data_IF_094430337571
#
_entry.id   IF_094430337571
#
_cell.length_a   1.000
_cell.length_b   1.000
_cell.length_c   1.000
_cell.angle_alpha   90.00
_cell.angle_beta   90.00
_cell.angle_gamma   90.00
#
_symmetry.space_group_name_H-M   'P 1'
#
loop_
_entity.id
_entity.type
_entity.pdbx_description
1 polymer ?
#
# COMPACT_ATOMS: atom_id res chain seq x y z
N UNK A 1 7.71 -11.82 52.84
CA UNK A 1 8.77 -10.51 52.07
C UNK A 1 7.95 -10.45 50.49
N UNK A 2 7.17 -9.20 50.55
CA UNK A 2 7.08 -9.07 49.45
C UNK A 2 8.07 -8.47 48.32
N UNK A 3 7.90 -8.90 46.96
CA UNK A 3 8.79 -8.86 46.51
C UNK A 3 8.35 -7.19 45.90
N UNK A 4 9.04 -5.96 45.65
CA UNK A 4 8.68 -5.04 45.02
C UNK A 4 8.65 -4.82 43.74
N UNK A 5 7.42 -4.37 43.82
CA UNK A 5 6.79 -3.36 41.91
C UNK A 5 7.98 -2.53 41.50
N UNK A 6 8.69 -2.71 40.95
CA UNK A 6 9.89 -2.23 40.42
C UNK A 6 9.08 -1.40 39.10
N UNK A 7 8.73 -0.05 39.25
CA UNK A 7 8.40 1.23 38.78
C UNK A 7 9.23 1.41 37.41
N UNK A 8 8.83 1.06 36.19
CA UNK A 8 9.74 1.46 35.13
C UNK A 8 8.82 2.79 34.35
N UNK A 9 8.77 3.83 35.28
CA UNK A 9 8.70 5.08 34.25
C UNK A 9 9.87 5.31 33.71
N UNK A 10 9.88 4.60 32.31
CA UNK A 10 10.92 5.19 30.85
C UNK A 10 9.64 5.73 30.17
N UNK A 11 9.56 7.28 29.47
CA UNK A 11 9.43 7.95 28.85
C UNK A 11 8.04 7.35 28.31
N UNK A 12 7.23 7.72 28.32
CA UNK A 12 5.69 7.62 27.05
C UNK A 12 5.97 7.77 25.87
N UNK A 13 6.59 7.06 24.95
CA UNK A 13 6.71 7.35 23.67
C UNK A 13 5.47 6.93 23.35
N UNK A 14 4.92 7.77 21.64
CA UNK A 14 3.96 7.07 21.55
C UNK A 14 3.76 5.80 21.22
N UNK A 15 2.66 4.96 21.17
CA UNK A 15 2.83 3.74 20.38
C UNK A 15 3.06 3.36 19.22
N UNK A 16 3.67 2.00 18.77
CA UNK A 16 4.67 2.07 17.54
C UNK A 16 3.48 1.96 16.53
N UNK A 17 4.01 2.75 15.38
CA UNK A 17 2.82 3.43 14.36
C UNK A 17 2.92 2.44 13.68
N UNK A 18 2.05 1.65 12.64
CA UNK A 18 2.28 0.57 11.88
C UNK A 18 1.20 1.09 10.47
N UNK A 19 2.27 1.56 9.64
CA UNK A 19 1.50 1.91 8.09
C UNK A 19 0.85 1.05 7.06
N UNK A 20 -0.10 1.14 6.45
CA UNK A 20 -0.62 0.12 5.69
C UNK A 20 -1.04 1.47 4.48
N UNK A 21 -0.38 0.86 3.57
CA UNK A 21 -1.28 1.47 1.99
C UNK A 21 -1.66 0.92 0.95
N UNK A 22 -2.59 1.10 0.84
CA UNK A 22 -3.20 0.79 -0.55
C UNK A 22 -2.47 1.39 -1.87
N UNK A 23 -1.51 0.38 -1.99
CA UNK A 23 -0.66 0.22 -3.49
C UNK A 23 -1.35 0.55 -4.66
N UNK A 24 -2.64 0.21 -4.96
CA UNK A 24 -3.38 0.31 -6.37
C UNK A 24 -3.97 1.69 -6.04
N UNK A 25 -4.63 2.02 -5.02
CA UNK A 25 -5.47 3.01 -5.04
C UNK A 25 -4.05 4.23 -4.83
N UNK A 26 -2.91 4.13 -4.47
CA UNK A 26 -1.57 5.33 -4.45
C UNK A 26 -1.27 5.65 -5.70
N UNK A 27 -0.87 4.29 -6.30
CA UNK A 27 -0.88 4.29 -8.11
C UNK A 27 -1.53 5.34 -9.12
N UNK A 28 -2.68 4.71 -9.08
CA UNK A 28 -3.97 5.19 -9.83
C UNK A 28 -3.95 6.98 -9.21
N UNK A 29 -4.01 7.33 -8.54
CA UNK A 29 -3.72 8.61 -7.80
C UNK A 29 -2.79 9.58 -8.55
N UNK A 30 -1.27 8.79 -8.19
CA UNK A 30 -0.15 9.56 -8.97
C UNK A 30 -0.26 9.18 -10.69
N UNK A 31 -0.37 8.26 -10.98
CA UNK A 31 -1.27 8.37 -12.58
C UNK A 31 -1.60 9.90 -13.40
N UNK A 32 -2.76 9.36 -12.49
CA UNK A 32 -3.85 10.98 -13.49
C UNK A 32 -3.58 12.16 -12.38
N UNK A 33 -3.13 12.44 -11.55
CA UNK A 33 -2.21 13.69 -10.73
C UNK A 33 -1.43 14.01 -11.38
N UNK A 34 -0.16 13.92 -12.11
CA UNK A 34 1.21 14.28 -12.26
C UNK A 34 0.83 13.85 -13.69
N UNK A 35 1.62 15.18 -14.75
CA UNK A 35 1.95 14.88 -16.59
C UNK A 35 2.64 13.78 -16.60
N UNK A 36 2.00 13.50 -17.92
CA UNK A 36 2.59 12.50 -18.42
C UNK A 36 4.68 12.36 -18.59
N UNK A 37 5.00 11.71 -17.98
CA UNK A 37 6.20 11.38 -17.59
C UNK A 37 7.02 10.30 -18.54
N UNK A 38 8.10 10.84 -19.37
CA UNK A 38 8.15 9.59 -20.22
C UNK A 38 9.89 9.14 -20.14
N UNK A 39 10.32 8.10 -20.03
CA UNK A 39 11.97 7.77 -19.32
C UNK A 39 12.73 7.96 -20.99
N UNK A 40 13.57 7.80 -21.24
CA UNK A 40 14.53 7.78 -22.27
C UNK A 40 14.29 6.93 -23.35
N UNK A 41 14.13 5.40 -22.45
CA UNK A 41 13.32 3.71 -22.91
C UNK A 41 12.03 3.89 -23.36
N UNK A 42 11.28 5.25 -23.77
CA UNK A 42 9.74 5.17 -23.94
C UNK A 42 9.24 4.77 -22.97
N UNK A 43 9.68 4.47 -21.72
CA UNK A 43 8.13 4.12 -20.67
C UNK A 43 7.72 5.31 -19.47
N UNK A 44 6.51 4.96 -19.41
CA UNK A 44 5.73 6.17 -18.66
C UNK A 44 6.15 6.01 -17.37
N UNK A 45 6.45 6.87 -17.03
CA UNK A 45 6.84 7.20 -14.93
C UNK A 45 6.07 7.99 -14.11
N UNK A 46 5.42 8.42 -14.63
CA UNK A 46 4.30 9.88 -14.11
C UNK A 46 3.87 8.62 -12.26
N UNK A 47 3.31 7.50 -12.68
CA UNK A 47 2.93 6.62 -11.78
C UNK A 47 4.08 6.23 -10.80
N UNK A 48 5.31 5.69 -11.26
CA UNK A 48 6.69 5.69 -10.45
C UNK A 48 6.74 6.60 -9.79
N UNK A 49 6.94 7.91 -10.08
CA UNK A 49 7.42 9.39 -9.25
C UNK A 49 6.50 9.84 -8.57
N UNK A 50 5.17 9.84 -8.83
CA UNK A 50 4.18 9.98 -8.01
C UNK A 50 4.38 9.27 -6.52
N UNK A 51 4.31 7.59 -6.63
CA UNK A 51 4.13 7.25 -5.72
C UNK A 51 5.05 7.10 -5.01
N UNK A 52 6.35 6.94 -5.19
CA UNK A 52 7.54 6.86 -4.71
C UNK A 52 7.52 8.00 -3.58
N UNK A 53 7.31 9.72 -4.32
CA UNK A 53 7.09 10.44 -3.19
C UNK A 53 6.00 10.44 -2.32
N UNK A 54 4.79 10.06 -2.95
CA UNK A 54 4.08 10.00 -1.74
C UNK A 54 4.64 9.23 -0.36
N UNK A 55 4.61 8.19 -0.81
CA UNK A 55 5.08 6.69 -0.01
C UNK A 55 6.87 7.61 0.98
N UNK A 56 6.94 8.34 0.83
CA UNK A 56 8.74 8.89 1.28
C UNK A 56 8.01 9.77 2.18
N UNK A 57 7.18 10.56 1.57
CA UNK A 57 6.37 11.95 2.47
C UNK A 57 5.68 10.83 3.81
N UNK A 58 5.03 10.06 3.73
CA UNK A 58 4.32 9.63 4.51
C UNK A 58 5.49 8.57 5.91
N UNK A 59 6.44 8.16 5.21
CA UNK A 59 7.53 7.79 6.00
C UNK A 59 8.37 8.74 6.61
N UNK A 60 8.32 10.33 5.99
CA UNK A 60 9.30 10.97 6.65
C UNK A 60 8.02 11.85 7.99
N UNK A 61 6.76 12.12 7.53
CA UNK A 61 5.70 12.67 8.48
C UNK A 61 5.70 11.83 9.76
N UNK A 62 5.01 10.67 9.36
CA UNK A 62 4.95 9.94 10.49
C UNK A 62 5.44 8.74 11.06
N UNK A 63 6.73 8.43 10.69
CA UNK A 63 7.74 8.00 11.00
C UNK A 63 7.67 6.39 11.65
N UNK A 64 6.92 5.37 10.89
CA UNK A 64 5.99 4.57 11.22
C UNK A 64 7.26 3.41 11.67
N UNK A 65 6.94 3.05 13.01
CA UNK A 65 7.86 1.62 13.71
C UNK A 65 7.72 0.01 11.97
N UNK A 66 6.79 0.12 11.56
CA UNK A 66 6.27 -0.69 10.70
C UNK A 66 5.75 -0.35 9.11
N UNK A 67 5.86 -0.85 8.44
CA UNK A 67 5.29 -0.47 7.40
C UNK A 67 4.75 -1.65 6.22
N UNK A 68 3.60 -1.72 5.54
CA UNK A 68 3.45 -2.67 4.60
C UNK A 68 2.41 -1.24 3.24
N UNK A 69 2.63 -2.11 2.35
CA UNK A 69 2.32 -1.85 0.93
C UNK A 69 0.97 -2.90 0.23
N UNK A 70 -0.16 -3.02 0.60
CA UNK A 70 -0.37 -4.17 -0.65
C UNK A 70 -1.52 -3.51 -2.07
N UNK A 71 -1.98 -4.31 -2.88
CA UNK A 71 -2.01 -4.77 -3.83
C UNK A 71 -3.36 -5.53 -4.31
N UNK A 72 -4.04 -5.02 -5.47
CA UNK A 72 -5.31 -5.44 -5.77
C UNK A 72 -5.00 -6.87 -6.00
N UNK A 73 -5.76 -7.96 -5.55
CA UNK A 73 -5.45 -9.34 -6.49
C UNK A 73 -6.50 -9.86 -7.19
N UNK A 74 -7.20 -8.97 -7.16
CA UNK A 74 -8.40 -9.33 -8.49
C UNK A 74 -9.75 -9.32 -7.51
N UNK A 75 -11.29 -9.49 -8.10
CA UNK A 75 -12.04 -9.47 -7.38
C UNK A 75 -12.14 -11.06 -6.98
N UNK A 76 -12.59 -10.91 -5.83
CA UNK A 76 -13.37 -12.17 -4.78
C UNK A 76 -14.19 -12.63 -5.29
N UNK A 77 -14.18 -13.98 -5.71
CA UNK A 77 -15.05 -15.01 -5.95
C UNK A 77 -16.55 -15.08 -5.41
N UNK A 78 -16.27 -15.20 -4.20
CA UNK A 78 -17.49 -15.01 -3.14
C UNK A 78 -18.39 -13.46 -2.96
N UNK A 79 -17.41 -12.51 -3.47
CA UNK A 79 -18.48 -10.96 -3.94
C UNK A 79 -19.24 -11.20 -5.05
N UNK A 80 -18.51 -12.26 -5.83
CA UNK A 80 -19.49 -11.84 -7.43
C UNK A 80 -20.17 -13.14 -7.21
N UNK A 81 -20.12 -13.91 -6.32
CA UNK A 81 -21.21 -14.78 -6.30
C UNK A 81 -22.59 -14.51 -5.65
N UNK A 82 -22.47 -13.19 -4.58
CA UNK A 82 -23.12 -12.83 -3.58
C UNK A 82 -23.59 -11.60 -4.79
N UNK A 83 -22.80 -11.03 -5.63
CA UNK A 83 -23.19 -9.60 -6.08
C UNK A 83 -22.61 -9.76 -7.97
N UNK A 84 -22.80 -10.42 -8.33
CA UNK A 84 -22.28 -10.19 -9.92
C UNK A 84 -21.79 -9.13 -10.30
N UNK A 85 -22.73 -7.89 -10.74
CA UNK A 85 -22.70 -6.79 -11.34
C UNK A 85 -21.87 -6.15 -10.64
N UNK A 86 -20.84 -6.42 -9.22
CA UNK A 86 -19.82 -5.60 -8.10
C UNK A 86 -18.72 -5.56 -8.69
N UNK A 87 -18.42 -3.80 -8.40
CA UNK A 87 -17.16 -3.15 -9.48
C UNK A 87 -17.30 -3.68 -10.91
N UNK A 88 -18.27 -4.00 -11.44
CA UNK A 88 -18.64 -4.18 -12.87
C UNK A 88 -18.67 -3.03 -13.91
N UNK A 89 -18.94 -1.65 -13.58
CA UNK A 89 -18.68 -0.50 -14.40
C UNK A 89 -17.15 -0.05 -14.21
N UNK A 90 -16.28 -0.56 -13.48
CA UNK A 90 -15.15 0.12 -13.01
C UNK A 90 -14.12 -0.34 -14.22
N UNK A 91 -13.60 0.83 -15.13
CA UNK A 91 -13.05 0.80 -16.19
C UNK A 91 -11.86 -0.31 -15.98
N UNK A 92 -10.65 -1.01 -17.40
CA UNK A 92 -10.06 -1.78 -16.85
C UNK A 92 -9.11 -0.90 -16.44
N UNK A 93 -7.92 -1.12 -15.99
CA UNK A 93 -6.60 -0.36 -15.65
C UNK A 93 -5.88 -0.25 -17.08
N UNK A 94 -5.63 1.04 -17.27
CA UNK A 94 -4.92 1.50 -18.01
C UNK A 94 -3.68 0.93 -18.64
N UNK A 95 -3.31 0.61 -19.66
CA UNK A 95 -1.90 -0.48 -20.11
C UNK A 95 -0.99 0.45 -19.64
N UNK A 96 -0.58 1.68 -19.90
CA UNK A 96 0.18 2.07 -19.08
C UNK A 96 0.72 2.17 -17.81
N UNK A 97 -0.14 2.19 -17.08
CA UNK A 97 -0.11 2.05 -15.95
C UNK A 97 -0.02 0.59 -15.08
N UNK A 98 -0.06 -0.48 -15.96
CA UNK A 98 0.37 -1.67 -15.53
C UNK A 98 1.89 -1.77 -15.68
N UNK A 99 2.50 -1.86 -16.83
CA UNK A 99 4.37 -1.68 -15.97
C UNK A 99 4.75 -0.56 -14.69
N UNK A 100 4.56 0.11 -14.58
CA UNK A 100 4.66 0.80 -13.61
C UNK A 100 4.65 0.46 -12.48
N UNK A 101 3.44 -0.19 -11.81
CA UNK A 101 3.43 -0.85 -11.19
C UNK A 101 4.03 -2.14 -10.74
N UNK A 102 4.49 -2.83 -11.44
CA UNK A 102 6.13 -3.72 -11.53
C UNK A 102 6.72 -2.95 -10.95
N UNK A 103 7.00 -2.22 -11.68
CA UNK A 103 8.10 -0.89 -11.34
C UNK A 103 8.35 -0.57 -9.87
N UNK A 104 7.34 0.17 -9.98
CA UNK A 104 6.82 0.29 -8.45
C UNK A 104 7.32 -0.77 -7.31
N UNK A 105 6.26 -2.32 -7.74
CA UNK A 105 6.41 -3.24 -6.54
C UNK A 105 8.71 -4.04 -6.59
N UNK A 106 8.90 -3.52 -7.73
CA UNK A 106 10.01 -4.05 -7.86
C UNK A 106 10.99 -3.39 -7.04
N UNK A 107 10.84 -1.57 -7.22
CA UNK A 107 11.16 -0.38 -6.14
C UNK A 107 11.43 -1.02 -4.61
N UNK A 108 9.85 -1.26 -4.53
CA UNK A 108 9.86 -1.05 -2.90
C UNK A 108 11.05 -2.50 -2.13
N UNK A 109 10.58 -3.68 -3.04
CA UNK A 109 11.89 -4.74 -2.77
C UNK A 109 12.68 -4.26 -2.57
N UNK A 110 13.58 -3.44 -3.45
CA UNK A 110 15.21 -2.59 -3.30
C UNK A 110 15.49 -1.67 -2.29
N UNK A 111 14.17 -1.09 -1.98
CA UNK A 111 13.86 -0.09 -0.86
C UNK A 111 13.58 -0.74 0.43
N UNK A 112 13.89 -2.35 0.65
CA UNK A 112 13.77 -2.76 1.86
C UNK A 112 11.75 -2.91 2.53
N UNK A 113 11.01 -2.22 1.36
CA UNK A 113 9.50 -1.81 1.93
C UNK A 113 8.86 -3.24 1.84
N UNK A 114 8.04 -3.94 2.75
CA UNK A 114 7.25 -5.01 2.34
C UNK A 114 6.05 -4.65 1.61
N UNK A 115 5.69 -5.51 0.58
CA UNK A 115 4.59 -5.24 -0.44
C UNK A 115 4.09 -6.68 -0.15
N UNK A 116 2.68 -7.07 -0.59
CA UNK A 116 1.65 -7.96 -0.56
C UNK A 116 1.17 -8.03 -1.66
N UNK A 117 0.59 -8.96 -2.35
CA UNK A 117 -0.56 -8.98 -3.45
C UNK A 117 -1.08 -10.89 -3.10
N UNK A 118 -2.45 -10.79 -3.12
CA UNK A 118 -2.70 -12.35 -2.91
C UNK A 118 -3.81 -12.45 -3.79
N UNK A 119 -4.03 -13.56 -5.10
CA UNK A 119 -4.66 -13.81 -6.05
C UNK A 119 -5.81 -13.71 -5.62
N UNK A 120 -7.17 -13.06 -6.23
CA UNK A 120 -8.50 -12.99 -5.25
C UNK A 120 -8.80 -12.43 -4.47
N UNK A 121 -7.90 -11.52 -3.82
CA UNK A 121 -7.92 -10.75 -2.36
C UNK A 121 -7.94 -9.36 -2.63
N UNK A 122 -8.81 -8.51 -2.45
CA UNK A 122 -9.12 -7.27 -3.08
C UNK A 122 -7.90 -6.48 -1.47
N UNK A 123 -7.46 -5.14 -2.07
CA UNK A 123 -6.54 -4.66 -1.62
C UNK A 123 -6.80 -3.82 -0.09
N UNK A 124 -8.25 -3.62 0.07
CA UNK A 124 -9.29 -3.22 1.12
C UNK A 124 -9.08 -4.31 2.24
N UNK A 125 -9.44 -6.01 1.70
CA UNK A 125 -9.32 -6.80 2.96
C UNK A 125 -8.21 -7.01 3.31
N UNK A 126 -7.20 -6.89 3.04
CA UNK A 126 -6.05 -7.18 3.55
C UNK A 126 -5.62 -5.88 4.32
N UNK A 127 -5.92 -4.66 3.51
CA UNK A 127 -5.92 -3.52 4.87
C UNK A 127 -6.63 -3.37 6.29
N UNK A 128 -7.99 -4.31 5.68
CA UNK A 128 -9.15 -4.53 6.85
C UNK A 128 -7.99 -5.54 7.58
N UNK A 129 -7.42 -7.05 7.49
CA UNK A 129 -6.89 -7.96 8.24
C UNK A 129 -5.52 -7.21 8.95
N UNK A 130 -4.95 -6.32 8.16
CA UNK A 130 -3.61 -5.81 8.86
C UNK A 130 -4.36 -5.10 9.96
N UNK A 131 -4.93 -3.92 10.14
CA UNK A 131 -5.59 -3.25 10.95
C UNK A 131 -6.28 -4.30 12.04
N UNK A 132 -7.02 -4.75 11.91
CA UNK A 132 -7.59 -5.84 12.82
C UNK A 132 -6.57 -6.58 13.61
N UNK A 133 -5.68 -6.99 13.16
CA UNK A 133 -4.53 -7.84 13.47
C UNK A 133 -3.41 -6.90 14.32
N UNK A 134 -3.36 -5.60 13.94
CA UNK A 134 -2.52 -4.55 14.78
C UNK A 134 -3.45 -3.84 16.21
N UNK A 135 -4.61 -4.25 16.22
CA UNK A 135 -5.35 -3.47 17.49
C UNK A 135 -5.68 -4.77 18.28
#
# INVERSE_FOLDING_TARGET
MPLTESNHLGAKGSDPKFLVVDGSAVAYRAYYALPHLVAPNGETTNAVYGFIRMVNRLLTDLKPAFGVVVWDGGRSTERLQIHPEYKATRPPMPDELRPQIRRIQEFLDYAGLRSIQIEGIEADDLVATFVKSWC
#
